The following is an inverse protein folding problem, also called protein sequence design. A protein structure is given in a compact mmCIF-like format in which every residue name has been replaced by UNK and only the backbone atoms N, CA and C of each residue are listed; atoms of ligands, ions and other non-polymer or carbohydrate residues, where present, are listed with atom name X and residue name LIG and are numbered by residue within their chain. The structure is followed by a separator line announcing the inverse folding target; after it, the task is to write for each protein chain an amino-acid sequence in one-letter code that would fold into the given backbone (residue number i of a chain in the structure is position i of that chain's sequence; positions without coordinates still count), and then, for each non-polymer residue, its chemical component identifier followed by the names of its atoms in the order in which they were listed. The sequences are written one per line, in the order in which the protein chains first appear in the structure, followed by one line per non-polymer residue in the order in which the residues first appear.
data_IF_227705450932
#
_entry.id   IF_227705450932
#
_cell.length_a   1.000
_cell.length_b   1.000
_cell.length_c   1.000
_cell.angle_alpha   90.00
_cell.angle_beta   90.00
_cell.angle_gamma   90.00
#
_symmetry.space_group_name_H-M   'P 1'
#
loop_
_entity.id
_entity.type
_entity.pdbx_description
1 polymer ?
#
# COMPACT_ATOMS: atom_id res chain seq x y z
N UNK A 1 -9.42 15.24 14.75
CA UNK A 1 -8.81 13.90 15.11
C UNK A 1 -9.48 12.67 14.00
N UNK A 2 -9.11 12.54 12.88
CA UNK A 2 -9.45 11.30 12.71
C UNK A 2 -8.69 10.21 12.60
N UNK A 3 -9.18 9.40 13.63
CA UNK A 3 -9.09 7.99 13.91
C UNK A 3 -9.08 6.93 13.23
N UNK A 4 -7.89 6.92 12.25
CA UNK A 4 -8.27 6.16 11.13
C UNK A 4 -8.73 4.26 11.98
N UNK A 5 -9.30 3.70 11.40
CA UNK A 5 -10.54 2.40 11.69
C UNK A 5 -9.52 1.29 11.00
N UNK A 6 -8.01 1.27 11.65
CA UNK A 6 -7.59 -0.24 11.30
C UNK A 6 -7.41 -1.30 11.97
N UNK A 7 -8.17 -2.08 11.46
CA UNK A 7 -8.61 -3.38 11.92
C UNK A 7 -7.52 -4.34 11.66
N UNK A 8 -6.21 -4.61 12.64
CA UNK A 8 -5.76 -5.63 12.20
C UNK A 8 -6.17 -6.86 12.77
N UNK A 9 -6.78 -7.52 12.28
CA UNK A 9 -7.16 -8.69 12.76
C UNK A 9 -6.68 -9.66 12.37
N UNK A 10 -5.57 -9.78 13.06
CA UNK A 10 -4.16 -10.97 13.17
C UNK A 10 -5.04 -12.31 13.86
N UNK A 11 -5.70 -12.76 12.91
CA UNK A 11 -6.21 -14.54 12.81
C UNK A 11 -5.31 -15.40 12.39
N UNK A 12 -4.21 -15.51 13.39
CA UNK A 12 -3.06 -16.20 13.09
C UNK A 12 -3.16 -17.78 13.16
N UNK A 13 -3.56 -18.45 11.47
CA UNK A 13 -4.08 -19.88 10.72
C UNK A 13 -2.57 -20.17 10.73
N UNK A 14 -2.21 -21.65 11.26
CA UNK A 14 -1.34 -21.70 10.48
C UNK A 14 -1.45 -23.20 10.59
N UNK A 15 -1.61 -23.42 9.03
CA UNK A 15 -1.97 -24.56 8.32
C UNK A 15 -1.09 -25.38 6.97
N UNK A 16 -0.66 -26.22 7.86
CA UNK A 16 0.23 -27.31 6.62
C UNK A 16 -0.45 -27.97 5.76
N UNK A 17 -0.68 -26.78 4.47
CA UNK A 17 -1.09 -27.33 3.42
C UNK A 17 -0.28 -28.23 3.25
N UNK A 18 -0.10 -29.57 3.01
CA UNK A 18 0.17 -30.69 2.09
C UNK A 18 -1.05 -30.83 1.58
N UNK A 19 -1.59 -31.50 0.32
CA UNK A 19 -2.19 -32.48 -0.37
C UNK A 19 -3.27 -33.27 0.42
N UNK A 20 -4.81 -32.69 0.79
CA UNK A 20 -5.28 -33.43 1.42
C UNK A 20 -6.74 -32.96 0.77
N UNK A 21 -7.53 -33.81 0.81
CA UNK A 21 -8.68 -33.80 0.44
C UNK A 21 -9.87 -32.58 0.33
N UNK A 22 -10.59 -31.56 -0.64
CA UNK A 22 -10.64 -30.33 -0.25
C UNK A 22 -11.80 -30.21 0.77
N UNK A 23 -12.30 -31.67 0.69
CA UNK A 23 -13.97 -31.73 1.94
C UNK A 23 -13.35 -31.61 3.06
N UNK A 24 -12.10 -32.09 3.19
CA UNK A 24 -11.83 -32.79 4.87
C UNK A 24 -10.93 -31.39 5.18
N UNK A 25 -9.99 -30.69 4.51
CA UNK A 25 -9.44 -29.39 4.74
C UNK A 25 -10.53 -28.20 4.65
N UNK A 26 -11.80 -28.33 4.03
CA UNK A 26 -12.97 -27.01 4.33
C UNK A 26 -13.43 -27.90 5.84
N UNK A 27 -13.44 -28.92 6.48
CA UNK A 27 -14.13 -29.30 7.33
C UNK A 27 -12.84 -28.97 8.67
N UNK A 28 -11.53 -29.15 8.10
CA UNK A 28 -10.70 -28.30 9.14
C UNK A 28 -10.64 -27.10 9.58
N UNK A 29 -11.22 -26.45 8.74
CA UNK A 29 -11.08 -25.18 9.20
C UNK A 29 -12.93 -24.51 9.78
N UNK A 30 -13.63 -25.28 9.48
CA UNK A 30 -14.91 -24.93 9.64
C UNK A 30 -14.97 -25.10 11.37
N UNK A 31 -14.17 -26.63 11.88
CA UNK A 31 -14.09 -26.85 13.12
C UNK A 31 -13.25 -25.45 13.96
N UNK A 32 -12.32 -25.54 13.32
CA UNK A 32 -10.96 -24.32 13.88
C UNK A 32 -11.93 -23.29 14.14
N UNK A 33 -12.96 -22.37 13.45
CA UNK A 33 -13.63 -21.77 13.50
C UNK A 33 -15.13 -21.90 14.83
N UNK A 34 -15.13 -22.77 15.01
CA UNK A 34 -15.92 -23.49 15.73
C UNK A 34 -15.40 -23.65 17.27
N UNK A 35 -14.13 -23.80 17.32
CA UNK A 35 -13.28 -24.22 18.49
C UNK A 35 -13.19 -22.19 18.92
N UNK A 36 -12.65 -21.85 18.04
CA UNK A 36 -12.35 -20.33 18.95
C UNK A 36 -13.60 -19.70 19.23
N UNK A 37 -15.08 -20.02 18.98
CA UNK A 37 -15.70 -19.06 19.36
C UNK A 37 -16.01 -19.22 20.77
N UNK A 38 -15.52 -19.38 21.52
CA UNK A 38 -15.35 -18.98 22.92
C UNK A 38 -14.44 -18.31 23.57
N UNK A 39 -13.79 -17.77 22.54
CA UNK A 39 -12.75 -16.41 22.97
C UNK A 39 -12.95 -15.43 22.42
N UNK A 40 -14.12 -14.72 21.98
CA UNK A 40 -15.15 -14.01 21.43
C UNK A 40 -15.91 -13.37 23.02
N UNK A 41 -16.25 -11.92 23.46
CA UNK A 41 -15.53 -10.44 22.22
C UNK A 41 -14.02 -10.62 22.35
N UNK A 42 -13.40 -10.11 20.71
CA UNK A 42 -12.04 -9.70 21.30
C UNK A 42 -12.03 -8.56 21.33
N UNK A 43 -11.43 -8.01 22.15
CA UNK A 43 -11.08 -6.13 21.55
C UNK A 43 -9.96 -6.15 20.53
N UNK A 44 -10.64 -5.25 19.91
CA UNK A 44 -9.45 -4.35 18.90
C UNK A 44 -8.87 -3.75 19.48
N UNK A 45 -9.11 -2.32 19.80
CA UNK A 45 -9.52 -0.90 20.16
C UNK A 45 -10.16 -0.47 21.36
N UNK A 46 -9.74 0.67 21.67
CA UNK A 46 -10.91 1.35 22.74
C UNK A 46 -12.68 1.47 21.64
N UNK A 47 -12.20 1.46 20.30
CA UNK A 47 -13.69 2.17 19.66
C UNK A 47 -14.34 0.65 19.28
N UNK A 48 -13.26 -0.54 18.89
CA UNK A 48 -14.27 -1.30 17.90
C UNK A 48 -13.89 -2.83 19.11
N UNK A 49 -14.61 -4.03 18.67
CA UNK A 49 -14.92 -5.07 19.19
C UNK A 49 -14.63 -5.90 17.87
N UNK A 50 -13.98 -7.13 17.83
CA UNK A 50 -14.89 -8.61 17.19
C UNK A 50 -15.69 -9.30 17.99
N UNK A 51 -17.11 -9.14 17.78
CA UNK A 51 -18.08 -9.57 18.54
C UNK A 51 -18.25 -10.79 18.44
N UNK A 52 -18.21 -11.64 17.47
CA UNK A 52 -18.36 -12.67 17.38
C UNK A 52 -18.02 -12.97 15.68
N UNK A 53 -17.19 -14.53 15.51
CA UNK A 53 -17.23 -15.15 14.37
C UNK A 53 -17.22 -16.60 14.11
N UNK A 54 -18.10 -16.83 13.11
CA UNK A 54 -18.44 -18.24 12.92
C UNK A 54 -18.70 -18.61 11.77
N UNK A 55 -19.26 -20.31 11.44
CA UNK A 55 -19.72 -20.24 10.11
C UNK A 55 -20.82 -20.26 9.41
N UNK A 56 -21.66 -19.95 8.85
CA UNK A 56 -22.65 -19.61 8.04
C UNK A 56 -22.72 -20.51 6.29
N UNK A 57 -22.93 -21.59 6.42
CA UNK A 57 -23.12 -22.78 5.36
C UNK A 57 -21.64 -22.79 4.76
N UNK A 58 -21.14 -22.03 3.66
CA UNK A 58 -19.51 -21.96 3.32
C UNK A 58 -18.85 -20.35 3.37
N UNK A 59 -19.59 -19.66 4.31
CA UNK A 59 -19.40 -18.27 4.95
C UNK A 59 -18.74 -18.18 6.08
N UNK A 60 -17.61 -17.92 6.28
CA UNK A 60 -17.01 -17.44 7.82
C UNK A 60 -17.51 -15.89 8.05
N UNK A 61 -18.03 -16.28 8.79
CA UNK A 61 -18.93 -14.33 9.29
C UNK A 61 -18.19 -13.76 10.84
N UNK A 62 -17.46 -12.54 9.97
CA UNK A 62 -17.06 -12.15 11.14
C UNK A 62 -17.34 -11.16 12.02
N UNK A 63 -18.10 -10.30 12.69
CA UNK A 63 -18.53 -9.21 13.63
C UNK A 63 -17.98 -8.36 13.33
N UNK A 64 -17.87 -7.42 13.40
CA UNK A 64 -16.98 -6.49 14.19
C UNK A 64 -18.08 -4.75 14.68
N UNK A 65 -18.41 -5.22 15.76
CA UNK A 65 -19.15 -3.78 16.49
C UNK A 65 -17.86 -2.42 17.03
N UNK A 66 -18.65 -1.33 16.03
CA UNK A 66 -18.38 -0.15 16.50
C UNK A 66 -19.16 0.70 18.13
N UNK A 67 -18.07 0.67 19.18
CA UNK A 67 -18.90 1.31 20.49
C UNK A 67 -19.05 2.43 20.43
N UNK A 68 -18.46 3.06 20.32
CA UNK A 68 -18.76 4.89 19.91
C UNK A 68 -20.38 5.61 19.32
N UNK A 69 -20.64 4.73 18.38
CA UNK A 69 -21.69 5.65 17.72
C UNK A 69 -22.71 4.57 17.12
N UNK A 70 -24.15 5.34 16.72
CA UNK A 70 -25.41 4.37 16.24
C UNK A 70 -24.87 4.20 14.72
N UNK A 71 -25.35 4.02 13.82
CA UNK A 71 -25.81 3.75 12.39
C UNK A 71 -26.46 5.06 11.95
N UNK A 72 -27.22 5.56 12.61
CA UNK A 72 -27.73 6.94 11.92
C UNK A 72 -26.50 7.98 11.95
N UNK A 73 -25.50 7.84 12.53
CA UNK A 73 -24.08 8.78 12.59
C UNK A 73 -23.44 8.48 11.78
N UNK A 74 -23.22 7.00 11.04
CA UNK A 74 -22.25 6.71 9.69
C UNK A 74 -22.57 6.90 9.27
N UNK A 75 -21.93 8.05 8.68
CA UNK A 75 -22.01 8.70 7.08
C UNK A 75 -21.85 7.85 5.86
N UNK A 76 -22.36 8.05 4.94
CA UNK A 76 -21.89 7.15 3.38
C UNK A 76 -20.60 7.50 2.86
N UNK A 77 -19.78 8.67 3.09
CA UNK A 77 -18.36 8.59 3.36
C UNK A 77 -17.39 7.76 4.28
N UNK A 78 -17.96 7.76 5.10
CA UNK A 78 -17.46 6.54 6.72
C UNK A 78 -17.51 5.15 5.92
N UNK A 79 -18.65 4.80 5.47
CA UNK A 79 -19.19 3.48 4.52
C UNK A 79 -18.10 3.26 3.57
N UNK A 80 -17.66 4.30 2.90
CA UNK A 80 -16.71 4.09 1.36
C UNK A 80 -15.21 3.22 1.69
N UNK A 81 -14.90 4.51 3.29
CA UNK A 81 -14.05 4.14 3.52
C UNK A 81 -13.89 2.49 3.81
N UNK A 82 -14.74 2.22 5.02
CA UNK A 82 -14.20 1.02 5.15
C UNK A 82 -14.49 0.28 4.40
N UNK A 83 -14.76 0.32 3.36
CA UNK A 83 -15.07 -0.40 1.92
C UNK A 83 -13.70 -1.09 1.44
N UNK A 84 -13.24 0.38 1.01
CA UNK A 84 -12.14 0.71 0.70
C UNK A 84 -10.52 -0.15 1.16
N UNK A 85 -10.83 0.20 2.70
CA UNK A 85 -9.82 -0.24 3.55
C UNK A 85 -9.33 -2.01 3.75
N UNK A 86 -10.98 -2.47 3.57
CA UNK A 86 -11.35 -3.70 3.69
C UNK A 86 -10.87 -4.42 2.20
N UNK A 87 -11.23 -3.76 1.19
CA UNK A 87 -10.40 -4.15 -0.34
C UNK A 87 -9.44 -4.24 -0.19
N UNK A 88 -8.63 -3.29 -0.08
CA UNK A 88 -7.11 -2.90 0.15
C UNK A 88 -5.89 -4.00 0.68
N UNK A 89 -6.54 -3.89 1.80
CA UNK A 89 -5.90 -4.55 2.73
C UNK A 89 -5.94 -5.95 3.01
N UNK A 90 -7.40 -6.47 3.30
CA UNK A 90 -7.65 -7.90 3.43
C UNK A 90 -8.53 -8.74 1.68
N UNK A 91 -9.07 -7.95 1.09
CA UNK A 91 -9.35 -8.63 -0.48
C UNK A 91 -8.47 -8.79 -1.21
N UNK A 92 -7.49 -7.81 -0.92
CA UNK A 92 -5.86 -8.15 -1.72
C UNK A 92 -5.49 -9.57 -1.69
N UNK A 93 -5.18 -9.49 -0.31
CA UNK A 93 -4.73 -10.64 0.25
C UNK A 93 -5.36 -11.68 0.20
N UNK A 94 -6.91 -11.87 0.52
CA UNK A 94 -7.66 -13.08 0.44
C UNK A 94 -7.57 -13.56 -1.48
N UNK A 95 -7.38 -12.83 -2.26
CA UNK A 95 -7.86 -12.85 -3.56
C UNK A 95 -6.29 -13.62 -4.18
N UNK A 96 -4.67 -13.89 -2.92
CA UNK A 96 -4.10 -13.64 -3.83
C UNK A 96 -3.53 -15.05 -2.56
N UNK A 97 -2.79 -16.24 -3.64
CA UNK A 97 -2.67 -17.56 -3.07
C UNK A 97 -1.29 -17.38 -1.65
N UNK A 98 -1.20 -18.31 -1.09
CA UNK A 98 -0.28 -18.37 0.00
C UNK A 98 0.55 -17.29 1.27
N UNK A 99 -1.53 -16.52 1.26
CA UNK A 99 -1.14 -15.79 2.12
C UNK A 99 -2.36 -16.35 3.15
N UNK A 100 -2.57 -15.68 4.88
CA UNK A 100 -3.38 -16.55 5.96
C UNK A 100 -4.91 -15.99 5.38
N UNK A 101 -5.18 -15.14 4.70
CA UNK A 101 -6.64 -14.51 4.28
C UNK A 101 -6.74 -14.87 2.94
N UNK A 102 -5.92 -15.86 2.88
CA UNK A 102 -6.42 -17.01 1.52
C UNK A 102 -6.86 -18.31 1.95
N UNK A 103 -6.71 -18.75 3.16
CA UNK A 103 -6.44 -20.17 3.49
C UNK A 103 -7.70 -20.80 3.20
N UNK A 104 -9.07 -19.37 3.44
CA UNK A 104 -10.61 -19.61 3.41
C UNK A 104 -10.60 -19.68 2.23
N UNK A 105 -10.05 -19.03 1.28
CA UNK A 105 -10.90 -19.13 -0.08
C UNK A 105 -9.95 -20.23 -1.16
N UNK A 106 -8.87 -20.95 -0.25
CA UNK A 106 -8.28 -22.11 -0.72
C UNK A 106 -9.49 -23.53 -0.79
N UNK A 107 -9.72 -23.12 0.57
CA UNK A 107 -11.04 -24.38 0.71
C UNK A 107 -12.36 -24.39 0.41
N UNK A 108 -12.13 -23.38 -0.60
CA UNK A 108 -13.77 -23.13 -0.97
C UNK A 108 -14.72 -22.38 -0.18
N UNK A 109 -14.24 -21.58 1.29
CA UNK A 109 -14.61 -20.67 1.78
C UNK A 109 -15.28 -19.20 1.71
N UNK A 110 -15.91 -18.58 1.61
CA UNK A 110 -16.09 -16.84 1.37
C UNK A 110 -15.77 -16.42 2.92
N UNK A 111 -15.45 -15.35 3.18
CA UNK A 111 -14.84 -14.55 4.06
C UNK A 111 -16.15 -13.20 4.19
N UNK A 112 -16.92 -12.95 4.98
CA UNK A 112 -18.19 -11.89 5.31
C UNK A 112 -17.95 -11.29 6.60
N UNK A 113 -17.69 -9.78 6.16
CA UNK A 113 -16.95 -8.73 7.07
C UNK A 113 -18.24 -7.93 7.87
N UNK A 114 -19.28 -8.49 8.96
CA UNK A 114 -20.51 -7.50 9.00
C UNK A 114 -20.29 -6.45 10.14
N UNK A 115 -20.53 -5.28 10.06
CA UNK A 115 -20.49 -4.45 10.75
C UNK A 115 -21.54 -3.81 11.87
N UNK A 116 -21.17 -3.93 12.52
CA UNK A 116 -22.76 -3.30 13.42
C UNK A 116 -22.07 -1.88 14.51
N UNK A 117 -23.08 -1.55 14.74
CA UNK A 117 -23.17 -0.33 15.85
C UNK A 117 -23.23 -0.34 17.26
N UNK A 118 -22.90 0.53 17.94
CA UNK A 118 -23.18 0.48 19.65
C UNK A 118 -23.95 0.09 19.69
N UNK A 119 -25.35 -0.47 19.18
CA UNK A 119 -26.54 -0.93 19.74
C UNK A 119 -26.68 -2.19 19.22
N UNK A 120 -25.54 -2.95 18.60
CA UNK A 120 -25.62 -4.35 17.71
C UNK A 120 -26.15 -4.04 16.47
N UNK A 121 -26.98 -3.25 16.03
CA UNK A 121 -27.47 -3.02 14.59
C UNK A 121 -26.56 -3.08 13.35
N UNK A 122 -26.56 -3.94 13.01
CA UNK A 122 -25.70 -4.07 11.30
C UNK A 122 -26.25 -2.39 10.15
N UNK A 123 -25.19 -2.15 9.93
CA UNK A 123 -24.92 -1.36 9.02
C UNK A 123 -24.42 -1.37 7.88
N UNK A 124 -23.19 -2.25 7.84
CA UNK A 124 -22.46 -2.63 6.36
C UNK A 124 -22.41 -4.04 6.44
N UNK A 125 -21.89 -4.10 5.16
CA UNK A 125 -21.37 -5.86 5.18
C UNK A 125 -20.41 -6.14 4.23
N UNK A 126 -19.39 -6.59 3.90
CA UNK A 126 -18.52 -6.55 3.02
C UNK A 126 -17.89 -8.15 2.73
N UNK A 127 -18.60 -8.97 1.88
CA UNK A 127 -17.84 -10.21 1.25
C UNK A 127 -17.36 -10.10 0.61
N UNK A 128 -15.69 -11.27 0.97
CA UNK A 128 -14.63 -11.93 -0.17
C UNK A 128 -15.46 -13.04 -0.51
N UNK A 129 -15.22 -13.40 -1.70
CA UNK A 129 -16.05 -15.09 -2.42
C UNK A 129 -14.41 -15.07 -3.66
N UNK A 130 -14.61 -16.60 -4.15
CA UNK A 130 -13.84 -16.74 -5.14
C UNK A 130 -14.48 -16.01 -6.50
N UNK A 131 -15.82 -15.76 -6.52
CA UNK A 131 -16.39 -14.74 -7.77
C UNK A 131 -15.89 -13.21 -7.63
N UNK A 132 -15.85 -12.76 -5.85
CA UNK A 132 -15.76 -11.51 -6.16
C UNK A 132 -13.86 -11.16 -6.51
N UNK A 133 -13.17 -12.34 -6.50
CA UNK A 133 -11.58 -12.06 -7.17
C UNK A 133 -12.10 -12.38 -8.41
N UNK A 134 -12.40 -13.37 -8.76
CA UNK A 134 -12.61 -13.44 -10.14
C UNK A 134 -13.07 -12.02 -11.32
N UNK A 135 -13.95 -11.23 -10.60
CA UNK A 135 -14.77 -9.82 -10.77
C UNK A 135 -13.55 -8.94 -10.62
N UNK A 136 -12.77 -9.10 -9.83
CA UNK A 136 -11.14 -7.62 -9.68
C UNK A 136 -10.35 -8.30 -10.69
N UNK A 137 -10.28 -9.96 -10.69
CA UNK A 137 -8.96 -10.00 -11.83
C UNK A 137 -9.93 -9.77 -13.64
N UNK A 138 -11.48 -9.33 -13.77
CA UNK A 138 -11.94 -8.96 -14.50
C UNK A 138 -12.25 -7.71 -15.25
N UNK A 139 -12.03 -6.59 -13.09
CA UNK A 139 -12.51 -5.05 -13.43
C UNK A 139 -10.89 -4.42 -13.55
N UNK A 140 -9.76 -5.23 -13.03
CA UNK A 140 -8.70 -4.52 -12.59
C UNK A 140 -7.56 -4.78 -13.43
N UNK A 141 -7.00 -4.05 -13.99
CA UNK A 141 -5.47 -3.91 -14.51
C UNK A 141 -4.74 -4.30 -13.27
N UNK A 142 -3.97 -5.13 -13.32
CA UNK A 142 -3.78 -5.62 -12.00
C UNK A 142 -2.19 -5.40 -11.24
N UNK A 143 -1.25 -4.25 -11.99
CA UNK A 143 -0.04 -3.96 -11.49
C UNK A 143 0.39 -2.87 -10.52
N UNK A 144 -0.79 -2.34 -10.17
CA UNK A 144 -0.76 -1.24 -9.31
C UNK A 144 -0.69 -1.10 -7.97
N UNK A 145 -1.36 -2.41 -7.55
CA UNK A 145 -1.84 -2.31 -5.69
C UNK A 145 -1.11 -3.35 -5.74
N UNK A 146 -0.62 -4.55 -6.09
CA UNK A 146 0.16 -5.41 -5.77
C UNK A 146 1.50 -5.10 -5.11
N UNK A 147 1.86 -4.18 -6.37
CA UNK A 147 3.58 -3.76 -5.62
C UNK A 147 3.81 -3.29 -4.82
N UNK A 148 2.84 -2.04 -4.04
CA UNK A 148 2.89 -1.33 -2.83
C UNK A 148 2.72 -2.18 -1.60
N UNK A 149 2.23 -3.42 -1.55
CA UNK A 149 2.06 -4.49 -0.43
C UNK A 149 3.31 -5.52 -0.57
N UNK A 150 3.49 -5.67 -1.87
CA UNK A 150 4.67 -6.34 -1.86
C UNK A 150 5.95 -5.43 -1.51
N UNK A 151 5.84 -4.34 -1.69
CA UNK A 151 7.29 -3.26 -1.09
C UNK A 151 7.38 -3.43 0.48
N UNK A 152 6.27 -3.38 1.11
CA UNK A 152 6.36 -3.12 2.82
C UNK A 152 6.32 -4.99 2.87
N UNK A 153 6.19 -5.15 2.23
CA UNK A 153 6.42 -7.00 2.61
C UNK A 153 8.33 -6.97 2.94
N UNK A 154 8.60 -6.97 1.43
CA UNK A 154 10.26 -6.90 1.60
C UNK A 154 11.03 -5.99 2.15
N UNK A 155 10.64 -4.83 2.57
CA UNK A 155 11.32 -4.01 3.70
C UNK A 155 11.03 -4.67 5.18
N UNK A 156 10.02 -4.94 5.37
CA UNK A 156 10.01 -5.40 6.27
C UNK A 156 10.85 -6.73 6.47
N UNK A 157 10.67 -7.61 5.50
CA UNK A 157 11.79 -8.96 5.55
C UNK A 157 13.03 -8.46 5.69
N UNK A 158 13.82 -7.65 4.71
CA UNK A 158 15.02 -7.06 4.57
C UNK A 158 15.28 -6.46 6.32
N UNK A 159 14.46 -5.93 6.65
CA UNK A 159 14.89 -5.36 8.24
C UNK A 159 15.24 -6.76 9.32
N UNK A 160 14.33 -7.76 9.02
CA UNK A 160 14.57 -8.30 9.77
C UNK A 160 15.47 -9.90 9.46
N UNK A 161 16.58 -9.59 8.45
CA UNK A 161 16.93 -10.27 7.97
C UNK A 161 18.43 -9.78 8.10
N UNK A 162 18.51 -8.72 8.36
CA UNK A 162 19.55 -7.62 7.92
C UNK A 162 20.13 -6.57 7.36
N UNK A 163 20.86 -6.04 7.11
CA UNK A 163 21.42 -5.04 5.94
C UNK A 163 21.46 -4.98 4.69
N UNK A 164 20.86 -4.16 4.23
CA UNK A 164 20.65 -4.60 2.88
C UNK A 164 19.48 -3.39 2.00
N UNK A 165 19.21 -3.72 0.55
CA UNK A 165 18.54 -2.86 -0.03
C UNK A 165 17.19 -3.61 -0.68
N UNK A 166 16.03 -2.57 -1.14
CA UNK A 166 15.59 -3.12 -1.72
C UNK A 166 14.38 -2.21 -2.84
N UNK A 167 14.59 -2.67 -4.11
CA UNK A 167 13.91 -1.40 -4.89
C UNK A 167 12.28 -1.68 -4.35
N UNK A 168 11.80 -0.29 -4.81
CA UNK A 168 10.43 -0.17 -4.60
C UNK A 168 9.93 0.33 -5.58
N UNK A 169 10.60 0.70 -6.73
CA UNK A 169 9.75 1.55 -7.79
C UNK A 169 10.95 1.68 -8.94
N UNK A 170 10.79 1.55 -10.50
CA UNK A 170 11.22 1.93 -11.61
C UNK A 170 10.56 2.55 -12.67
N UNK A 171 10.92 3.47 -13.05
CA UNK A 171 9.93 4.56 -14.14
C UNK A 171 10.82 4.89 -15.08
N UNK A 172 10.33 4.79 -16.31
CA UNK A 172 11.01 5.18 -17.54
C UNK A 172 10.74 6.01 -18.31
N UNK A 173 10.68 7.27 -18.26
CA UNK A 173 10.56 8.56 -18.70
C UNK A 173 11.22 8.16 -19.80
N UNK A 174 10.54 8.35 -21.21
CA UNK A 174 10.94 8.66 -22.88
C UNK A 174 12.52 8.61 -23.15
N UNK A 175 12.99 7.10 -22.53
CA UNK A 175 14.68 6.29 -22.46
C UNK A 175 15.40 6.59 -21.26
N UNK A 176 14.70 7.42 -20.34
CA UNK A 176 15.55 7.67 -19.01
C UNK A 176 15.18 6.40 -18.17
N UNK A 177 15.74 6.27 -17.16
CA UNK A 177 15.49 5.68 -15.68
C UNK A 177 15.13 6.12 -14.49
N UNK A 178 14.75 5.80 -13.57
CA UNK A 178 14.32 6.62 -12.23
C UNK A 178 14.43 5.37 -11.51
N UNK A 179 14.88 4.67 -10.79
CA UNK A 179 14.99 3.48 -9.90
C UNK A 179 14.90 4.47 -8.27
N UNK A 180 13.65 3.97 -7.28
CA UNK A 180 13.78 4.40 -6.29
C UNK A 180 13.62 2.96 -5.12
N UNK A 181 14.71 3.00 -3.97
CA UNK A 181 14.81 2.14 -3.37
C UNK A 181 14.80 2.58 -1.95
N UNK A 182 15.04 1.61 -0.93
CA UNK A 182 14.74 1.50 0.25
C UNK A 182 16.42 0.74 0.74
N UNK A 183 16.82 1.27 1.68
CA UNK A 183 18.04 0.93 2.11
C UNK A 183 18.70 1.06 3.69
N UNK A 184 18.82 -0.18 4.53
CA UNK A 184 18.78 -0.04 5.45
C UNK A 184 20.76 -0.26 5.84
N UNK A 185 21.50 -0.15 4.69
CA UNK A 185 22.76 -0.66 5.18
C UNK A 185 23.83 0.26 6.09
N UNK A 186 23.39 1.80 6.39
CA UNK A 186 23.85 2.93 7.17
C UNK A 186 23.07 3.63 7.87
N UNK A 187 22.19 3.89 7.51
CA UNK A 187 20.80 5.13 8.16
C UNK A 187 19.71 5.03 7.68
N UNK A 188 18.78 4.24 7.15
CA UNK A 188 17.74 3.70 6.72
C UNK A 188 17.55 4.70 5.89
N UNK A 189 17.54 5.07 4.92
CA UNK A 189 17.39 5.90 3.65
C UNK A 189 16.52 5.73 2.44
N UNK A 190 16.08 6.72 1.69
CA UNK A 190 15.36 6.71 0.41
C UNK A 190 16.57 6.71 -0.89
N UNK A 191 16.99 5.87 -1.37
CA UNK A 191 17.50 5.71 -2.23
C UNK A 191 17.11 6.06 -3.90
N UNK A 192 17.59 6.86 -4.42
CA UNK A 192 16.88 7.90 -5.69
C UNK A 192 17.93 7.26 -6.49
N UNK A 193 17.91 6.31 -7.80
CA UNK A 193 19.04 6.28 -9.27
C UNK A 193 18.39 6.75 -10.30
N UNK A 194 18.80 7.92 -11.10
CA UNK A 194 18.42 8.39 -11.97
C UNK A 194 20.01 8.04 -12.90
N UNK A 195 19.31 7.45 -14.29
CA UNK A 195 20.14 7.39 -15.34
C UNK A 195 19.21 7.89 -16.72
N UNK A 196 20.52 8.24 -17.77
CA UNK A 196 19.93 8.75 -19.18
C UNK A 196 19.57 7.21 -19.92
N UNK A 197 19.28 7.04 -20.86
CA UNK A 197 18.84 6.14 -21.93
C UNK A 197 20.07 4.77 -21.96
N UNK A 198 20.92 5.46 -22.07
CA UNK A 198 22.57 4.71 -22.36
C UNK A 198 23.18 4.02 -21.01
N UNK A 199 22.51 4.47 -19.75
CA UNK A 199 23.35 4.69 -18.69
C UNK A 199 24.69 5.14 -18.32
N UNK A 200 25.11 6.14 -19.32
CA UNK A 200 26.19 6.90 -19.52
C UNK A 200 26.59 8.13 -18.45
N UNK A 201 25.31 8.60 -18.06
CA UNK A 201 25.28 9.30 -17.09
C UNK A 201 24.32 9.14 -16.26
N UNK A 202 24.41 8.88 -14.95
CA UNK A 202 23.66 8.18 -14.04
C UNK A 202 24.06 9.01 -12.51
N UNK A 203 23.12 9.45 -11.64
CA UNK A 203 23.24 10.24 -10.66
C UNK A 203 22.21 8.94 -9.29
N UNK A 204 22.98 9.26 -8.04
CA UNK A 204 22.43 8.51 -7.09
C UNK A 204 22.53 9.65 -5.97
N UNK A 205 21.30 9.71 -4.92
CA UNK A 205 20.83 10.33 -4.35
C UNK A 205 19.88 9.84 -2.97
N UNK A 206 20.96 9.41 -1.11
CA UNK A 206 20.04 9.13 -0.57
C UNK A 206 19.60 10.18 0.11
N UNK A 207 17.93 10.04 0.82
CA UNK A 207 17.24 10.98 1.43
C UNK A 207 17.15 9.95 2.93
N UNK A 208 17.37 10.96 3.59
CA UNK A 208 16.32 10.75 5.41
C UNK A 208 14.75 11.15 5.15
N UNK A 209 13.61 10.43 6.04
CA UNK A 209 12.64 11.02 6.37
C UNK A 209 12.44 12.67 5.54
N UNK A 210 12.84 13.54 6.86
CA UNK A 210 12.58 14.87 6.30
C UNK A 210 13.61 15.23 4.93
N UNK A 211 14.37 14.64 4.30
CA UNK A 211 14.27 15.16 2.96
C UNK A 211 13.62 14.43 2.00
N UNK A 212 12.93 13.41 2.13
CA UNK A 212 12.09 13.09 1.46
C UNK A 212 10.84 13.57 1.16
N UNK A 213 10.30 14.47 2.73
CA UNK A 213 9.55 15.00 2.81
C UNK A 213 9.28 16.26 1.73
N UNK A 214 10.44 16.74 2.15
CA UNK A 214 10.92 18.31 1.08
C UNK A 214 10.53 17.82 -0.08
N UNK A 215 11.40 16.82 -0.82
CA UNK A 215 11.35 16.89 -2.02
C UNK A 215 9.43 16.51 -2.35
N UNK A 216 9.19 15.69 -1.94
CA UNK A 216 7.64 15.31 -2.16
C UNK A 216 7.35 16.48 -2.16
N UNK A 217 6.77 17.43 -1.55
CA UNK A 217 6.33 18.45 -1.49
C UNK A 217 6.56 19.35 -2.74
N UNK A 218 7.56 19.32 -3.11
CA UNK A 218 8.54 19.65 -4.36
C UNK A 218 7.81 19.51 -5.38
N UNK A 219 7.92 18.52 -5.73
CA UNK A 219 7.66 17.69 -6.95
C UNK A 219 5.99 17.86 -6.90
N UNK A 220 5.21 17.84 -6.01
CA UNK A 220 3.81 18.01 -6.44
C UNK A 220 3.69 19.35 -6.47
N UNK A 221 3.80 20.30 -5.82
CA UNK A 221 3.78 21.66 -6.14
C UNK A 221 4.11 22.45 -7.17
N UNK A 222 5.57 21.54 -8.04
CA UNK A 222 6.17 22.02 -9.06
C UNK A 222 5.08 21.38 -10.26
N UNK A 223 4.45 20.36 -10.34
CA UNK A 223 3.87 19.56 -11.07
C UNK A 223 2.25 20.36 -11.24
N UNK A 224 2.08 20.87 -10.23
CA UNK A 224 0.68 21.59 -10.06
C UNK A 224 0.59 23.10 -10.73
N UNK A 225 2.03 23.57 -10.26
CA UNK A 225 2.33 25.13 -11.06
C UNK A 225 2.12 24.53 -12.44
N UNK A 226 2.93 23.63 -12.82
CA UNK A 226 3.34 23.11 -14.33
C UNK A 226 2.05 23.40 -15.51
N UNK A 227 1.21 22.76 -14.37
CA UNK A 227 -0.63 22.42 -15.32
C UNK A 227 -1.06 23.35 -15.50
N UNK A 228 -1.19 24.46 -14.57
CA UNK A 228 -1.73 25.73 -13.88
C UNK A 228 -1.16 26.87 -15.00
N UNK A 229 0.16 26.36 -15.73
CA UNK A 229 0.84 27.48 -16.42
C UNK A 229 1.56 26.57 -17.74
N UNK A 230 0.77 25.84 -18.31
CA UNK A 230 1.43 25.21 -19.68
C UNK A 230 1.41 25.91 -21.01
N UNK A 231 0.60 27.15 -20.67
CA UNK A 231 0.67 28.33 -21.70
C UNK A 231 2.24 28.63 -22.09
N UNK A 232 3.11 28.55 -20.63
CA UNK A 232 4.35 28.81 -20.82
C UNK A 232 4.99 28.32 -21.51
N UNK A 233 6.26 28.81 -22.31
CA UNK A 233 7.32 27.95 -22.57
C UNK A 233 8.69 27.24 -21.87
N UNK A 234 9.16 28.29 -20.92
CA UNK A 234 9.88 27.21 -20.15
C UNK A 234 9.66 27.89 -18.54
N UNK A 235 9.29 27.37 -17.36
CA UNK A 235 9.13 28.37 -16.61
C UNK A 235 10.27 27.23 -15.09
N UNK A 236 11.04 27.98 -14.62
CA UNK A 236 11.68 27.91 -13.25
C UNK A 236 10.88 27.35 -11.96
N UNK A 237 10.55 26.31 -11.39
CA UNK A 237 10.11 25.50 -10.57
C UNK A 237 10.46 25.48 -9.44
N UNK A 238 11.52 25.46 -8.81
CA UNK A 238 12.20 25.40 -7.71
C UNK A 238 13.58 24.68 -8.30
N UNK A 239 14.07 24.20 -6.53
CA UNK A 239 15.40 23.44 -6.57
C UNK A 239 15.60 22.59 -5.32
N UNK A 240 15.69 21.62 -5.32
CA UNK A 240 16.49 20.49 -4.32
C UNK A 240 17.49 20.88 -4.32
N UNK A 241 18.42 20.59 -2.64
CA UNK A 241 19.77 20.58 -2.38
C UNK A 241 19.54 19.21 -1.36
N UNK A 242 20.50 18.15 -1.35
CA UNK A 242 20.89 17.24 -0.65
C UNK A 242 22.26 17.23 -0.05
N UNK A 243 22.60 16.64 0.62
CA UNK A 243 24.40 16.35 0.43
C UNK A 243 24.98 15.35 -0.44
N UNK A 244 24.24 14.82 -1.59
CA UNK A 244 24.82 14.33 -2.09
C UNK A 244 24.45 14.81 -3.58
N UNK A 245 23.90 15.57 -3.82
CA UNK A 245 23.33 16.34 -5.39
C UNK A 245 22.55 17.29 -4.90
N UNK A 246 21.98 17.79 -5.97
CA UNK A 246 21.00 18.75 -6.47
C UNK A 246 19.99 18.59 -7.71
N UNK A 247 18.96 18.66 -7.59
CA UNK A 247 17.72 18.60 -8.56
C UNK A 247 17.47 19.96 -8.83
N UNK A 248 17.21 20.23 -10.15
CA UNK A 248 16.22 21.67 -10.50
C UNK A 248 15.04 20.87 -11.16
N UNK A 249 13.87 22.42 -11.05
CA UNK A 249 12.71 21.65 -11.37
C UNK A 249 11.94 22.73 -12.41
N UNK A 250 11.87 21.87 -13.62
CA UNK A 250 11.46 23.31 -14.65
C UNK A 250 10.38 22.39 -15.28
N UNK A 251 9.54 23.36 -16.17
CA UNK A 251 8.76 23.29 -17.14
C UNK A 251 8.77 23.72 -18.32
N UNK A 252 8.30 22.91 -19.73
CA UNK A 252 8.19 23.74 -20.73
C UNK A 252 6.77 22.74 -21.25
N UNK A 253 5.89 24.11 -21.67
CA UNK A 253 4.04 23.78 -22.19
C UNK A 253 3.26 22.95 -21.03
N UNK A 254 3.95 23.20 -19.50
CA UNK A 254 3.20 22.14 -18.63
C UNK A 254 3.92 20.81 -18.45
N UNK A 255 4.65 20.51 -19.04
CA UNK A 255 5.34 19.09 -18.85
C UNK A 255 6.92 19.59 -18.06
N UNK A 256 6.35 18.56 -16.89
CA UNK A 256 7.64 18.41 -16.01
C UNK A 256 9.25 17.62 -15.93
N UNK A 257 9.93 18.79 -16.17
CA UNK A 257 11.38 18.08 -16.30
C UNK A 257 12.51 18.27 -14.77
N UNK A 258 13.01 17.74 -14.79
CA UNK A 258 14.34 17.50 -13.82
C UNK A 258 15.67 17.14 -13.79
N UNK A 259 16.29 18.21 -13.97
CA UNK A 259 17.55 17.98 -13.70
C UNK A 259 18.52 17.55 -12.55
N UNK A 260 18.77 16.75 -12.64
CA UNK A 260 19.82 16.20 -11.52
C UNK A 260 21.25 16.38 -11.90
N UNK A 261 22.26 16.70 -10.59
CA UNK A 261 23.75 17.20 -10.46
C UNK A 261 24.25 16.65 -9.35
N UNK A 262 25.31 15.84 -9.38
CA UNK A 262 26.17 15.64 -8.29
C UNK A 262 26.80 16.85 -7.89
N UNK A 263 27.25 17.19 -6.67
CA UNK A 263 27.50 18.03 -6.07
C UNK A 263 28.99 18.47 -6.29
N UNK A 264 29.86 16.88 -6.49
CA UNK A 264 30.72 16.97 -6.82
C UNK A 264 31.56 17.27 -8.57
N UNK A 265 29.87 17.59 -8.99
CA UNK A 265 30.18 18.05 -10.78
C UNK A 265 30.39 16.78 -12.12
N UNK A 266 30.64 15.32 -10.93
CA UNK A 266 30.76 14.38 -12.40
C UNK A 266 29.47 13.83 -11.87
N UNK A 267 28.86 14.10 -13.43
CA UNK A 267 27.14 13.37 -13.65
C UNK A 267 26.11 14.32 -13.53
N UNK A 268 25.51 14.79 -14.47
CA UNK A 268 24.03 15.60 -14.32
C UNK A 268 23.17 14.69 -15.25
N UNK A 269 21.74 14.60 -15.04
CA UNK A 269 20.72 13.40 -15.87
C UNK A 269 19.67 14.49 -15.81
N UNK A 270 19.56 14.87 -17.23
CA UNK A 270 18.10 15.28 -17.32
C UNK A 270 17.11 14.59 -18.15
N UNK A 271 15.68 14.20 -17.06
CA UNK A 271 15.16 13.45 -17.08
C UNK A 271 13.43 14.03 -17.63
N UNK A 272 12.42 14.14 -17.91
CA UNK A 272 11.26 14.17 -17.58
C UNK A 272 10.54 13.31 -16.74
N UNK A 273 9.25 13.85 -15.85
CA UNK A 273 9.31 13.88 -14.33
C UNK A 273 7.38 13.54 -14.38
N UNK A 274 7.21 12.61 -14.71
CA UNK A 274 6.06 12.06 -13.90
C UNK A 274 5.92 12.11 -12.29
N UNK A 275 5.47 13.59 -11.84
CA UNK A 275 5.28 13.89 -10.28
C UNK A 275 4.90 13.13 -9.22
N UNK A 276 3.73 12.67 -10.28
CA UNK A 276 2.37 11.78 -9.51
C UNK A 276 2.69 10.17 -8.72
N UNK A 277 3.86 9.79 -10.14
CA UNK A 277 4.12 8.52 -10.35
C UNK A 277 5.81 8.47 -8.65
N UNK A 278 6.42 9.45 -9.12
CA UNK A 278 7.56 9.81 -7.92
C UNK A 278 6.81 9.82 -6.89
N UNK A 279 6.09 10.46 -6.13
CA UNK A 279 5.80 10.95 -5.36
C UNK A 279 5.19 9.85 -4.50
N UNK A 280 4.32 9.03 -5.76
CA UNK A 280 3.33 7.90 -4.87
C UNK A 280 4.60 6.61 -4.65
N UNK A 281 5.81 6.64 -5.65
CA UNK A 281 6.85 5.56 -4.85
C UNK A 281 7.67 6.21 -3.60
N UNK A 282 7.72 7.22 -3.41
CA UNK A 282 8.72 8.15 -2.34
C UNK A 282 7.38 7.79 -0.99
N UNK A 283 6.19 8.02 -1.43
CA UNK A 283 5.03 7.57 0.16
C UNK A 283 5.34 6.36 0.66
N UNK A 284 5.67 5.05 -0.59
CA UNK A 284 5.60 3.87 0.09
C UNK A 284 7.27 3.57 0.47
N UNK A 285 8.04 4.13 0.66
CA UNK A 285 9.03 4.44 1.14
C UNK A 285 9.17 5.30 2.33
N UNK A 286 8.62 6.20 3.17
CA UNK A 286 8.64 7.02 3.94
C UNK A 286 8.32 6.98 5.45
N UNK A 287 7.17 5.73 5.21
CA UNK A 287 6.75 4.87 6.63
C UNK A 287 8.53 4.33 7.24
N UNK A 288 9.14 3.67 6.77
CA UNK A 288 10.01 2.94 6.77
C UNK A 288 11.64 3.47 7.15
N UNK A 289 11.92 5.29 6.97
CA UNK A 289 12.54 5.94 7.37
C UNK A 289 12.59 6.83 8.29
#
# INVERSE_FOLDING_TARGET
MKTSLIIYALIAFAFNVGAQDNTLSQKQYKDGISEQASTYPIKIDENNIIRRSFIDGDTHVIEIQVNHRTKEYIGKEELLNIEEQLLDTIGVNFCKDGTNESVARTVGISVEYRYFDKNAEPFHSVLFSQKKCNQLAMTYTPERITEEVSVEMKIRALEKAGTGRVKVCELKPLNDVIKIGYSNEADEVATFYVSDEYMVNSFMMNLNKKKLQELRQLLLNADKTAIENAMLDNLNLGEFNSNSGKLLLSSHKGALKGYFRSRKGRGSVRVLLDATELARCLSQVEPHL
#
